data_IF_601351522948
#
_entry.id   IF_601351522948
#
_cell.length_a   1.000
_cell.length_b   1.000
_cell.length_c   1.000
_cell.angle_alpha   90.00
_cell.angle_beta   90.00
_cell.angle_gamma   90.00
#
_symmetry.space_group_name_H-M   'P 1'
#
loop_
_entity.id
_entity.type
_entity.pdbx_description
1 polymer ?
#
# COMPACT_ATOMS: atom_id res chain seq x y z
N UNK A 1 -15.06 -26.27 -14.75
CA UNK A 1 -15.25 -25.78 -16.09
C UNK A 1 -14.67 -24.16 -16.26
N UNK A 2 -13.88 -23.27 -15.95
CA UNK A 2 -13.69 -21.70 -16.08
C UNK A 2 -14.73 -21.31 -17.11
N UNK A 3 -15.69 -20.56 -17.86
CA UNK A 3 -16.31 -19.88 -18.21
C UNK A 3 -14.83 -19.26 -18.96
N UNK A 4 -14.82 -18.89 -20.06
CA UNK A 4 -13.71 -18.38 -21.08
C UNK A 4 -14.05 -16.97 -21.09
N UNK A 5 -13.34 -16.23 -20.26
CA UNK A 5 -13.56 -14.81 -20.32
C UNK A 5 -13.13 -14.22 -21.76
N UNK A 6 -14.50 -13.40 -21.81
CA UNK A 6 -14.33 -12.90 -22.72
C UNK A 6 -13.59 -11.83 -23.00
N UNK A 7 -12.04 -11.28 -23.50
CA UNK A 7 -11.37 -10.08 -23.37
C UNK A 7 -11.76 -8.74 -23.63
N UNK A 8 -12.64 -9.02 -24.63
CA UNK A 8 -13.05 -7.89 -25.12
C UNK A 8 -14.42 -7.23 -24.24
N UNK A 9 -15.74 -8.41 -24.04
CA UNK A 9 -16.39 -7.36 -22.95
C UNK A 9 -15.58 -7.26 -21.39
N UNK A 10 -14.36 -8.14 -21.38
CA UNK A 10 -13.87 -7.14 -19.98
C UNK A 10 -12.82 -6.33 -20.38
N UNK A 11 -12.46 -5.94 -21.25
CA UNK A 11 -11.65 -4.34 -21.76
C UNK A 11 -12.98 -3.08 -21.67
N UNK A 12 -14.26 -3.57 -22.53
CA UNK A 12 -15.30 -2.83 -22.45
C UNK A 12 -16.09 -2.29 -21.34
N UNK A 13 -16.05 -3.30 -20.33
CA UNK A 13 -16.39 -3.22 -18.43
C UNK A 13 -15.20 -2.16 -18.21
N UNK A 14 -14.24 -2.60 -17.87
CA UNK A 14 -12.97 -2.24 -17.86
C UNK A 14 -12.97 -0.64 -18.61
N UNK A 15 -13.00 -0.05 -19.62
CA UNK A 15 -13.05 1.31 -20.66
C UNK A 15 -14.19 2.22 -19.30
N UNK A 16 -15.46 1.49 -19.38
CA UNK A 16 -16.58 1.50 -18.56
C UNK A 16 -16.25 2.36 -17.23
N UNK A 17 -15.58 1.37 -16.42
CA UNK A 17 -15.43 1.41 -14.99
C UNK A 17 -14.00 2.14 -14.40
N UNK A 18 -13.14 2.00 -15.33
CA UNK A 18 -11.67 2.93 -15.44
C UNK A 18 -12.19 4.73 -15.36
N UNK A 19 -12.94 5.36 -15.90
CA UNK A 19 -13.12 6.23 -15.89
C UNK A 19 -13.21 7.27 -14.61
N UNK A 20 -12.88 6.68 -13.80
CA UNK A 20 -13.00 7.42 -12.20
C UNK A 20 -11.82 7.61 -12.00
N UNK A 21 -10.71 6.69 -12.25
CA UNK A 21 -9.17 6.72 -11.92
C UNK A 21 -8.79 7.91 -13.08
N UNK A 22 -9.09 8.34 -13.59
CA UNK A 22 -8.76 9.20 -14.43
C UNK A 22 -9.03 11.01 -13.41
N UNK A 23 -10.42 10.38 -13.71
CA UNK A 23 -11.01 11.47 -12.64
C UNK A 23 -10.43 11.43 -10.88
N UNK A 24 -10.07 10.82 -10.36
CA UNK A 24 -9.52 10.83 -8.87
C UNK A 24 -7.80 11.22 -9.45
N UNK A 25 -7.02 10.87 -10.63
CA UNK A 25 -5.60 11.17 -10.70
C UNK A 25 -6.31 12.88 -10.83
N UNK A 26 -6.97 13.43 -11.62
CA UNK A 26 -7.10 14.91 -12.14
C UNK A 26 -7.39 15.41 -10.75
N UNK A 27 -8.33 15.61 -10.03
CA UNK A 27 -8.30 15.60 -8.52
C UNK A 27 -7.26 15.69 -7.61
N UNK A 28 -6.55 14.86 -7.74
CA UNK A 28 -4.78 14.42 -6.61
C UNK A 28 -4.28 15.29 -7.67
N UNK A 29 -3.92 15.73 -8.72
CA UNK A 29 -3.23 16.57 -9.40
C UNK A 29 -3.53 18.06 -9.18
N UNK A 30 -4.46 18.52 -8.74
CA UNK A 30 -4.72 19.74 -8.10
C UNK A 30 -4.45 20.01 -6.29
N UNK A 31 -4.21 19.07 -6.01
CA UNK A 31 -3.60 19.48 -4.57
C UNK A 31 -2.14 19.28 -4.25
N UNK A 32 -1.57 17.44 -4.77
CA UNK A 32 -0.56 17.17 -5.32
C UNK A 32 0.39 17.42 -6.08
N UNK A 33 1.67 18.17 -6.00
CA UNK A 33 2.46 18.37 -6.90
C UNK A 33 3.41 17.28 -7.17
N UNK A 34 3.48 16.77 -8.37
CA UNK A 34 4.79 15.55 -8.44
C UNK A 34 3.84 14.17 -7.74
N UNK A 35 4.48 13.36 -7.35
CA UNK A 35 3.97 12.08 -6.20
C UNK A 35 3.56 11.49 -7.29
N UNK A 36 3.56 11.28 -8.62
CA UNK A 36 2.61 10.07 -9.73
C UNK A 36 2.71 8.71 -8.90
N UNK A 37 4.08 8.35 -8.32
CA UNK A 37 4.23 7.06 -8.21
C UNK A 37 3.21 7.19 -6.52
N UNK A 38 3.37 7.92 -5.50
CA UNK A 38 2.36 7.59 -4.73
C UNK A 38 1.14 7.43 -5.55
N UNK A 39 0.73 8.62 -5.62
CA UNK A 39 -1.07 8.36 -5.94
C UNK A 39 -1.17 6.93 -6.85
N UNK A 40 -0.27 6.52 -8.02
CA UNK A 40 -0.75 4.97 -8.33
C UNK A 40 -0.62 4.29 -7.56
N UNK A 41 0.58 4.16 -6.60
CA UNK A 41 0.40 3.03 -5.65
C UNK A 41 -0.85 3.37 -4.24
N UNK A 42 -1.23 4.16 -4.51
CA UNK A 42 -2.39 4.07 -3.59
C UNK A 42 -3.78 3.37 -4.44
N UNK A 43 -3.68 3.94 -5.57
CA UNK A 43 -4.39 3.41 -6.44
C UNK A 43 -5.01 1.79 -6.49
N UNK A 44 -3.74 1.54 -6.70
CA UNK A 44 -3.34 -0.09 -6.59
C UNK A 44 -3.27 -0.66 -5.66
N UNK A 45 -3.13 -0.30 -4.51
CA UNK A 45 -3.36 -0.96 -3.21
C UNK A 45 -5.07 -0.34 -2.58
N UNK A 46 -6.06 0.21 -3.13
CA UNK A 46 -7.00 0.60 -2.96
C UNK A 46 -7.79 -0.30 -4.01
N UNK A 47 -7.46 -0.33 -4.79
CA UNK A 47 -7.87 -1.41 -5.86
C UNK A 47 -7.50 -3.16 -5.51
N UNK A 48 -6.57 -3.18 -5.16
CA UNK A 48 -6.01 -4.77 -4.78
C UNK A 48 -6.07 -4.96 -3.20
N UNK A 49 -6.99 -4.18 -2.43
CA UNK A 49 -7.57 -4.45 -1.43
C UNK A 49 -6.39 -4.42 -0.30
N UNK A 50 -5.36 -4.11 -0.62
CA UNK A 50 -3.95 -3.80 0.56
C UNK A 50 -3.84 -2.70 1.22
N UNK A 51 -2.87 -2.71 1.65
CA UNK A 51 -2.31 -1.53 2.57
C UNK A 51 -0.95 -1.34 1.85
N UNK A 52 -0.43 -0.30 2.70
CA UNK A 52 0.63 0.97 2.21
C UNK A 52 1.54 0.88 3.63
N UNK A 53 3.33 1.16 2.80
CA UNK A 53 3.94 1.34 3.95
C UNK A 53 5.11 2.41 3.43
N UNK A 54 4.24 3.87 3.84
CA UNK A 54 5.42 4.59 2.70
C UNK A 54 6.91 4.84 3.63
N UNK A 55 7.62 4.96 2.89
CA UNK A 55 9.18 5.32 3.72
C UNK A 55 9.20 6.45 3.09
N UNK A 56 9.54 7.65 3.53
CA UNK A 56 10.06 8.84 3.68
C UNK A 56 10.43 10.11 4.43
N UNK A 57 11.46 11.16 4.33
CA UNK A 57 11.32 12.11 5.38
C UNK A 57 10.16 12.75 5.03
N UNK A 58 10.06 13.89 6.69
CA UNK A 58 8.53 14.09 6.58
C UNK A 58 8.80 15.90 5.68
N UNK A 59 7.33 15.85 5.81
CA UNK A 59 6.99 16.99 4.89
C UNK A 59 6.93 16.63 3.27
N UNK A 60 6.98 15.71 3.19
CA UNK A 60 6.26 15.40 1.34
C UNK A 60 4.69 15.05 1.37
N UNK A 61 4.07 15.67 2.11
CA UNK A 61 3.06 15.61 1.60
C UNK A 61 2.22 14.34 1.82
N UNK A 62 2.73 13.21 2.28
CA UNK A 62 1.94 11.97 2.11
C UNK A 62 0.62 12.20 3.41
N UNK A 63 0.38 13.16 4.35
CA UNK A 63 -1.33 13.47 4.99
C UNK A 63 -1.92 13.55 4.19
N UNK A 64 -1.10 14.47 2.94
CA UNK A 64 -2.55 15.39 2.41
C UNK A 64 -2.60 14.60 1.55
N UNK A 65 -1.81 13.79 0.87
CA UNK A 65 -2.61 12.53 -0.24
C UNK A 65 -3.56 11.44 -0.22
N UNK A 66 -3.37 11.28 1.15
CA UNK A 66 -4.64 10.13 1.23
C UNK A 66 -6.08 11.05 2.19
N UNK A 67 -5.87 12.14 2.72
CA UNK A 67 -7.03 12.41 3.07
C UNK A 67 -7.40 13.60 1.68
N UNK A 68 -6.59 13.69 1.07
CA UNK A 68 -7.49 14.04 -0.58
C UNK A 68 -7.76 12.58 -1.15
N UNK A 69 -7.12 12.04 -1.44
CA UNK A 69 -7.95 10.87 -1.63
C UNK A 69 -9.20 10.15 -1.19
N UNK A 70 -9.04 10.23 -0.21
CA UNK A 70 -10.57 9.87 1.00
C UNK A 70 -11.31 10.81 0.54
N UNK A 71 -11.28 12.22 0.32
CA UNK A 71 -12.37 13.31 0.17
C UNK A 71 -12.88 12.90 -1.54
N UNK A 72 -12.01 12.67 -2.19
CA UNK A 72 -12.80 12.35 -3.37
C UNK A 72 -13.48 10.97 -3.47
N UNK A 73 -13.16 10.27 -2.95
CA UNK A 73 -14.13 8.86 -2.71
C UNK A 73 -15.26 9.20 -1.85
N UNK A 74 -15.18 9.85 -1.11
CA UNK A 74 -16.22 10.50 0.22
C UNK A 74 -16.53 9.15 0.94
N UNK A 75 -15.12 8.99 1.43
CA UNK A 75 -14.41 8.14 2.10
C UNK A 75 -14.41 8.82 3.61
N UNK A 76 -14.32 8.29 4.93
CA UNK A 76 -14.15 8.86 6.03
C UNK A 76 -12.20 8.60 6.15
N UNK A 77 -11.97 9.56 6.86
CA UNK A 77 -10.67 9.70 6.75
C UNK A 77 -10.14 9.62 8.39
N UNK A 78 -9.13 8.66 8.97
CA UNK A 78 -8.42 9.20 10.18
C UNK A 78 -6.79 9.03 10.11
N UNK A 79 -6.51 10.26 10.86
CA UNK A 79 -5.12 10.09 11.29
C UNK A 79 -4.38 9.70 12.76
N UNK A 80 -3.55 8.93 13.03
CA UNK A 80 -3.19 8.24 14.17
C UNK A 80 -1.50 8.67 14.16
N UNK A 81 -1.22 9.52 14.81
CA UNK A 81 -0.31 9.69 15.23
C UNK A 81 0.35 8.85 16.28
N UNK A 82 1.25 7.55 16.05
CA UNK A 82 2.46 6.81 16.98
C UNK A 82 3.47 7.46 17.51
N UNK A 83 3.47 7.17 18.84
CA UNK A 83 3.80 7.62 20.14
C UNK A 83 4.01 6.87 20.57
N UNK A 84 5.12 6.64 21.90
CA UNK A 84 5.72 5.48 22.67
C UNK A 84 4.50 5.42 23.42
N UNK A 85 3.61 6.23 24.35
CA UNK A 85 2.97 6.16 25.29
C UNK A 85 1.56 6.06 24.59
N UNK A 86 1.23 5.61 23.07
CA UNK A 86 0.03 5.29 22.58
C UNK A 86 -0.35 3.77 23.09
N UNK A 87 -1.72 3.46 23.59
CA UNK A 87 -2.18 2.24 24.07
C UNK A 87 -3.20 1.74 22.80
N UNK A 88 -2.96 0.39 22.75
CA UNK A 88 -3.98 -0.22 21.76
C UNK A 88 -5.40 0.44 21.99
N UNK A 89 -6.07 0.42 23.06
CA UNK A 89 -7.49 0.76 22.73
C UNK A 89 -7.71 2.34 22.48
N UNK A 90 -6.24 3.03 22.56
CA UNK A 90 -6.53 3.97 21.81
C UNK A 90 -6.99 4.59 20.33
N UNK A 91 -5.87 3.03 19.47
CA UNK A 91 -6.47 2.73 18.33
C UNK A 91 -7.59 1.97 17.88
N UNK A 92 -7.84 1.04 18.64
CA UNK A 92 -8.85 0.20 18.37
C UNK A 92 -10.34 0.79 18.78
N UNK A 93 -9.88 1.20 20.31
CA UNK A 93 -11.08 1.30 21.18
C UNK A 93 -11.32 0.91 21.95
N UNK A 94 -12.79 1.14 23.43
CA UNK A 94 -12.57 0.33 24.59
C UNK A 94 -13.95 0.42 24.65
N UNK A 95 -14.19 -0.24 26.00
CA UNK A 95 -15.19 -0.28 26.85
C UNK A 95 -15.23 0.93 28.09
N UNK A 96 -16.45 1.76 27.55
CA UNK A 96 -16.34 3.19 28.59
C UNK A 96 -17.85 2.73 29.43
N UNK A 97 -17.56 3.08 31.20
CA UNK A 97 -19.27 2.77 31.58
C UNK A 97 -19.87 4.29 31.30
N UNK A 98 -21.08 4.25 30.68
CA UNK A 98 -22.04 5.46 30.82
C UNK A 98 -22.77 5.59 32.27
N UNK A 99 -22.48 6.50 33.01
CA UNK A 99 -23.04 6.84 34.70
C UNK A 99 -24.73 7.14 33.89
N UNK A 100 -24.79 7.56 32.58
CA UNK A 100 -26.19 8.09 32.62
C UNK A 100 -27.32 6.85 32.14
N UNK A 101 -26.14 5.50 31.71
CA UNK A 101 -27.28 4.70 31.21
C UNK A 101 -26.79 3.34 31.97
N UNK A 102 -25.62 3.90 33.26
CA UNK A 102 -25.25 2.41 34.17
C UNK A 102 -25.43 1.22 33.48
N UNK A 103 -24.19 1.80 32.33
CA UNK A 103 -23.65 0.10 31.49
C UNK A 103 -22.47 0.46 30.91
N UNK A 104 -21.75 -0.76 30.79
CA UNK A 104 -20.73 -0.20 29.16
C UNK A 104 -21.11 -0.25 28.43
N UNK A 105 -20.98 0.77 27.38
CA UNK A 105 -20.83 1.06 25.66
C UNK A 105 -19.27 1.01 25.23
N UNK A 106 -19.24 0.66 23.96
CA UNK A 106 -18.25 0.41 22.98
C UNK A 106 -18.02 1.66 22.73
N UNK A 107 -16.97 2.33 23.04
CA UNK A 107 -16.58 3.67 22.44
C UNK A 107 -15.47 2.54 20.93
N UNK A 108 -15.80 3.23 19.85
CA UNK A 108 -14.94 2.75 18.48
C UNK A 108 -13.52 4.17 18.32
N UNK A 109 -12.43 3.23 18.43
CA UNK A 109 -11.39 4.35 17.83
C UNK A 109 -10.94 4.54 17.05
N UNK A 110 -9.70 5.68 15.99
CA UNK A 110 -9.65 5.69 14.79
C UNK A 110 -9.98 4.46 13.85
N UNK A 111 -9.72 3.72 14.41
CA UNK A 111 -9.29 2.69 13.28
C UNK A 111 -10.57 2.13 12.39
N UNK A 112 -11.65 2.87 13.21
CA UNK A 112 -13.12 2.51 12.73
C UNK A 112 -13.41 3.69 11.49
N UNK A 113 -12.22 3.83 10.68
CA UNK A 113 -12.40 4.76 9.51
C UNK A 113 -12.02 3.87 7.76
N UNK A 114 -12.76 4.65 6.99
CA UNK A 114 -12.10 3.77 5.96
C UNK A 114 -10.64 3.78 5.22
N UNK A 115 -10.29 5.31 5.05
CA UNK A 115 -9.11 5.47 4.88
C UNK A 115 -8.32 5.93 6.44
N UNK A 116 -7.09 5.02 7.03
CA UNK A 116 -6.43 5.36 8.47
C UNK A 116 -5.16 5.64 7.52
N UNK A 117 -4.42 6.81 8.28
CA UNK A 117 -2.91 7.09 7.95
C UNK A 117 -2.78 6.69 9.54
N UNK A 118 -1.37 5.68 9.80
CA UNK A 118 -0.61 5.46 10.79
C UNK A 118 0.47 5.97 10.94
N UNK A 119 0.41 7.52 10.89
CA UNK A 119 1.71 8.28 11.29
C UNK A 119 2.60 7.89 12.34
N UNK A 120 3.85 7.45 11.66
CA UNK A 120 4.97 7.19 12.25
C UNK A 120 5.44 6.02 13.23
N UNK A 121 4.80 4.96 12.45
CA UNK A 121 4.23 3.77 12.91
C UNK A 121 5.13 3.32 14.20
N UNK A 122 6.64 3.32 13.48
CA UNK A 122 7.88 2.82 14.66
C UNK A 122 8.10 3.68 15.63
N UNK A 123 7.37 5.02 16.31
CA UNK A 123 6.96 5.41 17.59
C UNK A 123 6.74 4.61 18.43
N UNK A 124 5.59 3.63 18.20
CA UNK A 124 4.55 3.01 19.08
C UNK A 124 5.46 1.95 19.84
N UNK A 125 5.05 1.48 20.57
CA UNK A 125 5.89 -0.17 21.28
C UNK A 125 4.93 -1.25 20.23
N UNK A 126 5.32 -2.22 20.23
CA UNK A 126 4.93 -3.33 19.26
C UNK A 126 3.51 -3.73 19.80
N UNK A 127 3.08 -3.32 20.91
CA UNK A 127 1.85 -3.97 21.18
C UNK A 127 0.53 -3.06 20.49
N UNK A 128 1.10 -1.91 20.09
CA UNK A 128 -0.05 -0.99 19.91
C UNK A 128 0.34 -1.48 17.89
N UNK A 129 1.67 -1.68 17.56
CA UNK A 129 1.70 -1.97 16.45
C UNK A 129 1.00 -3.34 15.91
N UNK A 130 0.87 -3.93 16.56
CA UNK A 130 0.33 -5.64 16.17
C UNK A 130 -0.92 -5.25 16.69
N UNK A 131 -1.73 -4.56 17.51
CA UNK A 131 -3.28 -4.35 17.30
C UNK A 131 -3.99 -3.49 15.97
N UNK A 132 -3.58 -2.56 15.43
CA UNK A 132 -3.41 -2.35 14.18
C UNK A 132 -3.05 -3.15 13.07
N UNK A 133 -2.38 -3.83 13.18
CA UNK A 133 -1.76 -4.91 11.96
C UNK A 133 -2.39 -5.84 11.87
N UNK A 134 -3.59 -5.92 13.23
CA UNK A 134 -4.31 -7.10 13.46
C UNK A 134 -5.72 -7.20 12.76
N UNK A 135 -6.24 -5.65 13.00
CA UNK A 135 -7.17 -4.93 12.07
C UNK A 135 -7.05 -5.05 10.75
N UNK A 136 -5.69 -4.54 10.38
CA UNK A 136 -5.76 -4.62 8.74
C UNK A 136 -5.99 -5.82 8.48
N UNK A 137 -5.74 -7.05 8.93
CA UNK A 137 -5.19 -8.37 7.78
C UNK A 137 -6.68 -9.13 8.01
N UNK A 138 -7.62 -9.18 9.16
CA UNK A 138 -9.17 -9.69 9.52
C UNK A 138 -9.80 -8.77 9.75
N UNK A 139 -9.65 -7.58 8.87
CA UNK A 139 -10.73 -6.85 8.51
C UNK A 139 -11.71 -6.51 9.82
N UNK A 140 -11.40 -6.16 11.11
CA UNK A 140 -12.02 -6.80 12.29
C UNK A 140 -11.35 -6.21 13.15
N UNK A 141 -12.56 -5.68 14.47
CA UNK A 141 -11.83 -5.70 15.66
C UNK A 141 -12.44 -5.78 16.95
N UNK A 142 -12.35 -6.58 17.84
CA UNK A 142 -12.62 -6.92 18.83
C UNK A 142 -12.61 -6.09 20.22
N UNK A 143 -13.96 -5.69 20.62
CA UNK A 143 -13.77 -4.60 21.96
C UNK A 143 -14.41 -5.23 23.19
N UNK A 144 -13.79 -5.35 24.02
CA UNK A 144 -14.21 -6.34 25.26
C UNK A 144 -14.65 -8.33 24.46
N UNK A 145 -16.30 -8.43 24.45
CA UNK A 145 -16.78 -9.50 23.89
C UNK A 145 -17.54 -9.23 22.28
N UNK A 146 -17.17 -8.75 21.76
CA UNK A 146 -18.06 -7.59 20.73
C UNK A 146 -16.48 -7.66 19.79
N UNK A 147 -17.09 -8.23 18.40
CA UNK A 147 -16.31 -8.10 16.96
C UNK A 147 -17.21 -7.34 16.37
N UNK A 148 -16.48 -6.40 15.83
CA UNK A 148 -16.85 -5.52 15.24
C UNK A 148 -16.15 -5.30 13.79
N UNK A 149 -16.79 -5.44 12.33
CA UNK A 149 -16.25 -5.57 11.08
C UNK A 149 -15.73 -4.13 10.66
N UNK A 150 -14.83 -3.88 10.02
CA UNK A 150 -14.29 -2.45 9.09
C UNK A 150 -15.50 -2.47 8.59
N UNK A 151 -15.80 -1.10 7.96
CA UNK A 151 -15.97 -0.61 6.96
C UNK A 151 -15.13 -0.33 5.59
N UNK A 152 -15.91 -0.94 4.44
CA UNK A 152 -15.05 -1.25 2.97
C UNK A 152 -15.32 0.41 2.38
N UNK A 153 -14.31 0.60 1.50
CA UNK A 153 -13.09 0.17 1.24
C UNK A 153 -12.23 0.25 2.63
N UNK A 154 -11.23 -0.17 3.44
CA UNK A 154 -10.66 0.11 4.06
C UNK A 154 -9.31 0.02 3.85
N UNK A 155 -8.49 1.15 3.96
CA UNK A 155 -6.80 1.25 3.57
C UNK A 155 -6.45 2.17 4.94
N UNK A 156 -5.12 1.10 5.21
CA UNK A 156 -4.39 1.65 5.98
C UNK A 156 -2.98 1.92 5.37
N UNK A 157 -3.03 3.46 5.21
CA UNK A 157 -0.99 4.20 4.88
C UNK A 157 -0.58 3.78 6.26
N UNK A 158 0.58 3.40 6.61
CA UNK A 158 1.49 3.46 7.50
C UNK A 158 2.84 4.04 7.00
N UNK A 159 3.31 4.98 7.80
CA UNK A 159 4.58 6.03 7.25
C UNK A 159 5.94 5.53 8.12
N UNK A 160 6.80 5.28 8.10
CA UNK A 160 8.39 5.82 8.57
C UNK A 160 9.04 6.53 8.05
N UNK A 161 9.63 6.83 9.20
CA UNK A 161 10.85 7.89 9.12
C UNK A 161 11.81 7.37 9.21
N UNK A 162 12.73 6.87 7.88
CA UNK A 162 14.08 6.11 8.12
C UNK A 162 15.17 7.44 8.45
N UNK A 163 15.02 8.57 8.82
CA UNK A 163 16.24 9.18 9.59
C UNK A 163 15.96 8.75 11.33
N UNK A 164 15.14 9.43 11.62
CA UNK A 164 14.81 8.92 12.90
C UNK A 164 15.00 7.30 13.19
N UNK A 165 15.77 7.40 13.96
CA UNK A 165 16.14 5.90 14.81
C UNK A 165 16.35 6.34 16.35
N UNK A 166 16.06 6.94 16.85
CA UNK A 166 16.12 7.15 18.38
C UNK A 166 14.88 7.17 18.63
N UNK A 167 14.38 6.43 19.78
CA UNK A 167 13.46 6.04 20.08
C UNK A 167 12.07 5.30 19.57
N UNK A 168 12.80 4.76 18.66
CA UNK A 168 11.70 3.70 17.67
C UNK A 168 11.85 2.31 17.68
N UNK A 169 10.83 1.45 17.63
CA UNK A 169 10.42 0.18 17.65
C UNK A 169 10.68 -0.27 16.50
N UNK A 170 11.35 -0.73 15.40
CA UNK A 170 11.34 -1.14 14.30
C UNK A 170 10.32 -2.73 14.00
N UNK A 171 9.74 -2.37 12.95
CA UNK A 171 8.40 -3.61 13.03
C UNK A 171 9.26 -4.83 12.43
N UNK A 172 8.77 -6.41 13.25
CA UNK A 172 9.72 -7.14 12.78
C UNK A 172 9.34 -7.36 11.49
N UNK A 173 9.86 -8.30 10.51
CA UNK A 173 9.71 -8.15 9.21
C UNK A 173 8.41 -9.30 8.82
N UNK A 174 8.00 -10.21 9.64
CA UNK A 174 6.53 -10.74 9.53
C UNK A 174 5.21 -9.81 9.45
N UNK A 175 5.57 -8.87 10.55
CA UNK A 175 4.74 -7.61 10.58
C UNK A 175 4.77 -6.78 8.79
N UNK A 176 5.59 -6.63 8.80
CA UNK A 176 5.89 -5.32 7.26
C UNK A 176 5.31 -6.27 6.19
N UNK A 177 5.89 -7.87 6.17
CA UNK A 177 5.08 -8.47 5.41
C UNK A 177 3.77 -8.31 5.04
N UNK A 178 3.17 -8.30 5.71
CA UNK A 178 1.94 -7.68 5.67
C UNK A 178 1.06 -6.56 4.98
N UNK A 179 2.18 -5.45 4.66
CA UNK A 179 1.97 -4.45 3.33
C UNK A 179 1.97 -5.27 2.03
N UNK A 180 1.01 -4.70 1.22
CA UNK A 180 1.08 -5.12 0.10
C UNK A 180 2.07 -4.53 -0.75
N UNK A 181 2.26 -3.14 -0.65
CA UNK A 181 3.60 -2.62 -0.65
C UNK A 181 3.85 -1.69 -0.16
N UNK A 182 5.62 -1.41 -0.48
CA UNK A 182 6.20 -0.38 0.46
C UNK A 182 6.90 0.64 -0.65
N UNK A 183 6.76 1.76 -0.62
CA UNK A 183 6.95 2.79 -1.45
C UNK A 183 7.55 3.82 -0.73
N UNK A 184 8.75 4.38 -1.58
CA UNK A 184 9.40 4.96 -1.32
C UNK A 184 9.25 6.68 -2.09
N UNK A 185 9.58 7.53 -1.09
CA UNK A 185 8.75 9.09 -1.38
C UNK A 185 10.04 9.65 -1.04
N UNK A 186 10.36 10.37 -2.68
CA UNK A 186 11.81 10.75 -2.22
C UNK A 186 11.40 12.59 -2.76
N UNK A 187 12.49 13.39 -2.44
CA UNK A 187 12.31 15.04 -2.50
C UNK A 187 11.60 15.25 -3.53
N UNK A 188 10.97 16.27 -3.81
CA UNK A 188 10.31 16.36 -5.24
C UNK A 188 11.62 17.47 -6.01
N UNK A 189 11.49 17.36 -7.77
CA UNK A 189 12.26 18.31 -8.44
C UNK A 189 11.79 19.58 -8.15
N UNK A 190 13.47 20.61 -8.46
CA UNK A 190 13.57 21.95 -8.28
C UNK A 190 12.05 22.90 -8.99
N UNK A 191 11.35 22.16 -10.04
CA UNK A 191 10.60 22.44 -11.07
C UNK A 191 9.23 22.26 -10.05
N UNK A 192 8.87 20.76 -9.37
CA UNK A 192 8.01 20.59 -8.29
C UNK A 192 7.65 21.50 -7.06
N UNK A 193 8.75 21.66 -6.38
CA UNK A 193 9.14 22.78 -5.72
C UNK A 193 8.44 23.94 -5.75
N UNK A 194 8.85 24.66 -6.59
CA UNK A 194 8.63 25.86 -7.34
C UNK A 194 6.79 25.62 -7.35
N UNK A 195 6.28 24.98 -8.21
CA UNK A 195 4.47 24.72 -8.28
C UNK A 195 4.64 24.68 -6.97
N UNK A 196 4.81 23.47 -5.85
CA UNK A 196 4.67 23.53 -4.57
C UNK A 196 3.85 25.11 -3.78
N UNK A 197 5.28 25.93 -4.34
CA UNK A 197 4.82 27.32 -3.08
C UNK A 197 3.82 28.06 -3.93
N UNK A 198 3.70 28.01 -5.26
CA UNK A 198 2.79 28.64 -5.83
C UNK A 198 1.16 28.19 -5.36
N UNK A 199 1.52 26.92 -4.92
CA UNK A 199 -0.30 26.44 -4.85
C UNK A 199 -0.88 26.35 -3.28
N UNK A 200 0.22 26.52 -2.33
CA UNK A 200 0.21 26.69 -1.15
C UNK A 200 0.27 28.59 -0.71
N UNK A 201 1.12 29.36 -1.31
CA UNK A 201 0.54 30.92 -1.24
C UNK A 201 -0.56 31.46 -1.91
N UNK A 202 -1.61 30.49 -3.00
CA UNK A 202 -2.43 30.85 -3.33
C UNK A 202 -3.52 31.25 -2.16
N UNK A 203 -4.38 32.19 -2.43
CA UNK A 203 -5.18 33.13 -1.66
C UNK A 203 -6.21 31.82 -1.28
N UNK A 204 -6.96 31.24 -2.47
CA UNK A 204 -7.96 30.39 -2.21
C UNK A 204 -7.80 29.02 -2.13
N UNK A 205 -7.94 28.08 -1.83
CA UNK A 205 -7.50 26.70 -1.57
C UNK A 205 -8.39 25.60 -2.70
N UNK A 206 -7.58 25.33 -2.97
CA UNK A 206 -8.51 24.04 -4.05
C UNK A 206 -9.55 23.26 -3.13
N UNK A 207 -10.84 23.77 -3.12
CA UNK A 207 -11.67 22.73 -2.70
C UNK A 207 -11.83 21.30 -3.66
N UNK A 208 -11.83 20.49 -2.56
CA UNK A 208 -11.48 18.94 -3.12
C UNK A 208 -13.05 18.69 -2.76
N UNK A 209 -14.16 17.82 -4.03
CA UNK A 209 -15.24 17.59 -3.86
C UNK A 209 -15.52 15.60 -3.95
N UNK A 210 -15.65 15.12 -3.52
CA UNK A 210 -16.22 13.40 -4.30
C UNK A 210 -16.57 13.57 -5.44
N UNK A 211 -15.63 12.21 -5.96
CA UNK A 211 -15.94 12.01 -7.34
C UNK A 211 -16.30 10.69 -7.39
N UNK A 212 -16.89 9.70 -6.49
CA UNK A 212 -16.98 8.46 -6.77
C UNK A 212 -17.36 7.76 -4.72
N UNK A 213 -17.95 7.34 -5.45
CA UNK A 213 -18.67 7.17 -3.71
C UNK A 213 -17.47 5.51 -3.11
N UNK A 214 -17.65 4.85 -1.85
CA UNK A 214 -17.01 3.90 -1.59
C UNK A 214 -17.59 2.71 -2.48
N UNK A 215 -18.37 2.41 -2.53
CA UNK A 215 -19.04 1.34 -3.18
C UNK A 215 -18.91 1.17 -4.47
N UNK A 216 -18.43 2.75 -5.23
CA UNK A 216 -18.08 2.50 -6.35
C UNK A 216 -16.53 1.67 -6.65
N UNK A 217 -15.91 1.82 -5.25
CA UNK A 217 -14.54 1.21 -5.50
C UNK A 217 -14.71 -0.44 -5.17
N UNK A 218 -15.38 -1.05 -4.31
CA UNK A 218 -15.95 -2.02 -3.89
C UNK A 218 -16.24 -2.88 -5.36
N UNK A 219 -16.74 -2.16 -5.86
CA UNK A 219 -17.50 -2.93 -7.51
C UNK A 219 -16.27 -2.93 -8.29
N UNK A 220 -15.33 -1.86 -8.59
CA UNK A 220 -14.35 -2.12 -8.98
C UNK A 220 -13.86 -2.98 -8.88
N UNK A 221 -13.43 -3.33 -7.62
CA UNK A 221 -12.19 -4.42 -7.02
C UNK A 221 -12.86 -5.41 -7.75
N UNK A 222 -14.38 -6.03 -7.45
CA UNK A 222 -14.77 -7.61 -8.29
C UNK A 222 -14.38 -7.38 -9.50
N UNK A 223 -14.29 -6.01 -11.11
CA UNK A 223 -13.59 -5.98 -11.95
C UNK A 223 -12.36 -6.25 -12.25
N UNK A 224 -11.47 -5.97 -11.22
CA UNK A 224 -9.91 -5.84 -10.98
C UNK A 224 -9.42 -7.82 -11.02
N UNK A 225 -10.44 -8.38 -10.06
CA UNK A 225 -10.31 -9.97 -9.73
C UNK A 225 -10.31 -10.64 -10.67
N UNK A 226 -11.12 -9.94 -11.82
CA UNK A 226 -11.63 -10.86 -13.02
C UNK A 226 -10.17 -10.36 -13.76
N UNK A 227 -9.15 -9.76 -14.24
CA UNK A 227 -8.56 -9.27 -14.99
C UNK A 227 -7.51 -10.52 -15.42
N UNK A 228 -7.34 -10.93 -16.34
CA UNK A 228 -6.43 -12.45 -16.92
C UNK A 228 -4.88 -12.39 -16.37
N UNK A 229 -4.54 -13.10 -15.65
CA UNK A 229 -2.96 -13.58 -15.92
C UNK A 229 -3.03 -15.03 -16.57
N UNK A 230 -1.85 -14.97 -17.11
CA UNK A 230 -1.57 -15.78 -18.18
C UNK A 230 -0.46 -16.48 -17.61
N UNK A 231 -0.69 -18.36 -17.48
CA UNK A 231 0.20 -18.88 -16.91
C UNK A 231 1.75 -18.61 -16.79
N UNK A 232 2.11 -18.29 -18.11
CA UNK A 232 3.19 -17.83 -18.23
C UNK A 232 4.11 -16.44 -17.28
N UNK A 233 2.91 -15.46 -17.05
CA UNK A 233 3.02 -14.42 -16.13
C UNK A 233 2.95 -15.10 -14.90
N UNK A 234 2.38 -16.34 -14.89
CA UNK A 234 2.44 -16.43 -13.27
C UNK A 234 3.74 -16.86 -12.77
N UNK A 235 4.13 -18.18 -13.60
CA UNK A 235 5.65 -18.49 -13.96
C UNK A 235 6.32 -17.32 -13.78
N UNK A 236 6.77 -16.42 -14.49
CA UNK A 236 7.70 -15.58 -14.23
C UNK A 236 7.24 -14.75 -12.88
N UNK A 237 6.44 -14.27 -12.23
CA UNK A 237 6.12 -13.86 -11.06
C UNK A 237 6.57 -15.12 -10.11
N UNK A 238 6.83 -16.16 -10.19
CA UNK A 238 7.02 -16.83 -9.44
C UNK A 238 8.39 -17.62 -9.22
N UNK A 239 9.26 -17.39 -10.27
CA UNK A 239 10.93 -17.05 -10.95
C UNK A 239 11.41 -15.95 -10.26
N UNK A 240 10.84 -15.03 -10.64
CA UNK A 240 11.29 -13.83 -9.54
C UNK A 240 11.32 -13.98 -7.92
N UNK A 241 10.28 -14.47 -7.59
CA UNK A 241 10.53 -14.49 -6.25
C UNK A 241 11.28 -15.94 -5.82
N UNK A 242 11.35 -16.92 -6.27
CA UNK A 242 12.48 -17.90 -6.25
C UNK A 242 13.75 -17.23 -6.22
N UNK A 243 13.87 -16.70 -7.39
CA UNK A 243 15.32 -16.11 -7.61
C UNK A 243 15.77 -15.16 -6.17
N UNK A 244 15.31 -14.44 -5.71
CA UNK A 244 15.35 -14.40 -4.15
C UNK A 244 15.86 -15.33 -3.04
N UNK A 245 15.44 -15.97 -3.12
CA UNK A 245 15.29 -17.23 -2.45
C UNK A 245 16.43 -18.42 -2.70
N UNK A 246 17.13 -18.90 -3.87
CA UNK A 246 17.59 -19.64 -4.62
C UNK A 246 18.53 -18.73 -5.63
N UNK A 247 19.50 -17.63 -5.34
CA UNK A 247 19.80 -16.92 -6.06
C UNK A 247 20.78 -17.85 -7.14
N UNK A 248 21.25 -18.97 -6.71
CA UNK A 248 22.51 -19.89 -8.11
C UNK A 248 21.81 -20.79 -8.65
N UNK A 249 20.49 -20.70 -7.89
CA UNK A 249 19.19 -21.73 -9.65
C UNK A 249 18.66 -20.89 -10.40
N UNK A 250 19.38 -19.67 -11.10
CA UNK A 250 19.02 -18.33 -11.88
C UNK A 250 20.29 -17.89 -12.21
N UNK A 251 21.47 -18.42 -11.75
CA UNK A 251 22.62 -18.35 -12.18
C UNK A 251 23.17 -16.69 -11.56
N UNK A 252 22.43 -15.92 -10.42
CA UNK A 252 22.75 -15.09 -9.98
C UNK A 252 23.57 -15.07 -9.13
N UNK A 253 24.49 -16.46 -8.69
CA UNK A 253 25.88 -16.26 -7.74
C UNK A 253 25.91 -15.72 -6.66
N UNK A 254 26.37 -13.92 -7.09
CA UNK A 254 26.96 -12.66 -6.97
C UNK A 254 25.79 -12.57 -5.54
N UNK A 255 24.92 -12.77 -5.77
CA UNK A 255 23.33 -12.25 -4.75
C UNK A 255 23.46 -13.40 -3.59
N UNK A 256 23.78 -14.59 -3.65
CA UNK A 256 23.94 -15.51 -2.37
C UNK A 256 24.51 -14.90 -1.44
N UNK A 257 25.43 -14.07 -1.53
CA UNK A 257 26.29 -13.83 -0.48
C UNK A 257 25.40 -12.85 -0.13
N UNK A 258 24.71 -11.63 -0.78
CA UNK A 258 24.19 -10.67 -0.19
C UNK A 258 22.78 -10.83 0.17
N UNK A 259 21.98 -11.51 -0.37
CA UNK A 259 20.70 -11.97 0.78
C UNK A 259 20.69 -12.89 1.90
N UNK A 260 20.76 -12.03 2.86
CA UNK A 260 20.18 -13.33 4.35
C UNK A 260 19.12 -14.12 4.30
N UNK A 261 17.58 -14.15 3.76
CA UNK A 261 16.64 -14.21 3.86
C UNK A 261 15.92 -13.56 2.37
N UNK A 262 14.85 -14.55 1.52
CA UNK A 262 13.80 -14.36 0.32
C UNK A 262 12.84 -14.02 0.48
N UNK A 263 12.03 -13.40 -0.35
CA UNK A 263 10.66 -13.20 0.13
C UNK A 263 10.18 -13.80 0.14
N UNK A 264 9.04 -14.14 1.07
CA UNK A 264 7.71 -14.96 1.75
C UNK A 264 6.50 -15.21 -0.19
N UNK A 265 5.75 -16.50 -0.07
CA UNK A 265 4.71 -16.62 -0.95
C UNK A 265 3.80 -15.81 -0.82
N UNK A 266 3.37 -14.58 0.40
CA UNK A 266 2.67 -13.40 0.32
C UNK A 266 3.16 -12.29 -1.09
N UNK A 267 4.57 -12.56 -1.45
CA UNK A 267 5.09 -11.55 -2.74
C UNK A 267 4.39 -11.73 -3.71
N UNK A 268 4.48 -13.58 -4.30
CA UNK A 268 3.98 -13.21 -5.43
C UNK A 268 2.55 -13.42 -4.94
N UNK A 269 2.04 -13.38 -4.56
CA UNK A 269 0.21 -13.55 -3.89
C UNK A 269 0.35 -11.63 -4.31
N UNK A 270 0.63 -10.96 -3.69
CA UNK A 270 0.59 -10.01 -3.74
C UNK A 270 1.38 -9.42 -4.78
N UNK A 271 2.40 -9.66 -6.15
CA UNK A 271 2.59 -9.08 -7.37
C UNK A 271 1.67 -9.58 -8.19
N UNK A 272 0.80 -10.41 -7.73
CA UNK A 272 -0.04 -11.14 -9.07
C UNK A 272 -1.26 -10.34 -8.66
N UNK A 273 -1.97 -9.70 -7.73
CA UNK A 273 -3.05 -8.57 -7.19
C UNK A 273 -2.59 -7.51 -7.24
N UNK A 274 -1.26 -6.74 -7.35
CA UNK A 274 -0.63 -5.34 -7.29
C UNK A 274 -0.75 -5.50 -9.18
N UNK A 275 0.09 -6.15 -9.80
CA UNK A 275 -0.47 -6.25 -11.74
C UNK A 275 -1.32 -6.02 -12.12
N UNK A 276 -2.74 -6.74 -11.27
CA UNK A 276 -4.16 -6.94 -12.25
C UNK A 276 -4.16 -5.50 -11.62
N UNK A 277 -3.98 -4.79 -10.56
CA UNK A 277 -4.52 -3.53 -10.36
C UNK A 277 -4.21 -2.21 -11.20
N UNK A 278 -2.71 -2.44 -11.54
CA UNK A 278 -1.86 -1.79 -12.46
C UNK A 278 -2.17 -1.98 -13.42
N UNK A 279 -3.04 -3.00 -14.33
CA UNK A 279 -3.09 -3.58 -15.80
C UNK A 279 -4.65 -2.47 -15.91
N UNK A 280 -5.48 -2.69 -15.00
CA UNK A 280 -6.95 -2.27 -14.82
C UNK A 280 -6.40 -0.38 -14.60
N UNK A 281 -5.44 0.09 -14.15
CA UNK A 281 -4.98 1.66 -14.15
C UNK A 281 -4.45 1.82 -16.32
N UNK A 282 -3.67 0.93 -16.75
CA UNK A 282 -3.66 0.85 -17.68
C UNK A 282 -4.87 0.74 -18.99
N UNK A 283 -5.85 0.43 -18.48
CA UNK A 283 -7.15 0.09 -19.23
C UNK A 283 -7.05 -1.19 -19.92
N UNK A 284 -6.41 -2.50 -19.21
CA UNK A 284 -6.41 -3.75 -20.04
C UNK A 284 -6.63 -4.59 -18.78
N UNK A 285 -7.79 -5.58 -19.82
CA UNK A 285 -8.35 -7.12 -19.18
C UNK A 285 -7.42 -8.00 -18.61
N UNK A 286 -6.01 -8.27 -19.44
CA UNK A 286 -4.94 -9.17 -19.10
C UNK A 286 -3.65 -8.56 -18.46
N UNK A 287 -2.81 -8.86 -17.83
CA UNK A 287 -1.76 -8.55 -17.33
C UNK A 287 -0.24 -8.67 -18.29
N UNK A 288 0.58 -7.84 -18.79
CA UNK A 288 1.77 -8.45 -18.75
C UNK A 288 2.99 -8.34 -18.25
N UNK A 289 4.22 -8.74 -18.68
CA UNK A 289 5.51 -9.14 -17.98
C UNK A 289 5.53 -6.96 -17.82
N UNK A 290 5.16 -6.27 -18.10
CA UNK A 290 6.13 -5.10 -18.26
C UNK A 290 5.00 -4.01 -16.78
N UNK A 291 3.68 -4.90 -16.50
CA UNK A 291 3.05 -4.72 -15.57
C UNK A 291 3.69 -5.39 -14.15
N UNK A 292 3.94 -6.38 -13.88
CA UNK A 292 4.70 -7.37 -13.39
C UNK A 292 6.06 -5.98 -12.61
N UNK A 293 6.99 -6.20 -13.70
CA UNK A 293 8.03 -5.19 -13.38
C UNK A 293 7.77 -3.87 -12.85
N UNK A 294 6.62 -3.30 -12.95
CA UNK A 294 6.47 -1.75 -12.33
C UNK A 294 6.02 -1.79 -11.20
N UNK A 295 5.09 -3.05 -10.69
CA UNK A 295 5.19 -3.40 -8.90
C UNK A 295 5.74 -3.64 -8.42
N UNK A 296 6.70 -4.59 -8.94
CA UNK A 296 7.82 -5.28 -8.40
C UNK A 296 8.81 -4.92 -7.21
N UNK A 297 9.63 -3.92 -7.51
CA UNK A 297 10.36 -2.96 -6.49
C UNK A 297 9.23 -2.64 -5.15
N UNK A 298 8.09 -2.42 -5.81
CA UNK A 298 7.17 -1.86 -4.32
C UNK A 298 6.62 -3.33 -3.64
N UNK A 299 6.68 -4.06 -4.30
CA UNK A 299 6.02 -5.30 -3.63
C UNK A 299 7.03 -5.97 -3.15
N UNK A 300 8.52 -6.47 -3.57
CA UNK A 300 9.77 -6.90 -3.06
C UNK A 300 10.38 -6.05 -2.29
N UNK A 301 10.61 -4.99 -2.00
CA UNK A 301 11.86 -4.26 -1.18
C UNK A 301 11.40 -4.70 0.47
N UNK A 302 10.53 -4.82 0.94
CA UNK A 302 10.69 -4.69 2.26
C UNK A 302 10.18 -6.90 2.68
N UNK A 303 10.70 -7.55 1.33
CA UNK A 303 10.31 -8.76 1.74
C UNK A 303 11.80 -9.07 1.76
N UNK A 304 12.74 -8.47 1.40
CA UNK A 304 14.45 -9.30 1.19
C UNK A 304 14.80 -8.38 2.39
N UNK A 305 15.41 -9.71 3.19
CA UNK A 305 16.45 -9.14 4.06
C UNK A 305 18.48 -9.49 3.80
N UNK A 306 18.42 -8.42 3.64
CA UNK A 306 19.98 -7.48 3.60
C UNK A 306 21.03 -8.41 3.80
N UNK A 307 21.79 -9.37 4.16
CA UNK A 307 22.98 -9.88 4.47
C UNK A 307 24.15 -8.83 4.99
N UNK A 308 25.01 -8.87 5.95
CA UNK A 308 25.96 -7.44 6.73
C UNK A 308 26.85 -7.20 5.78
N UNK A 309 27.07 -8.02 4.79
CA UNK A 309 27.87 -7.56 3.62
C UNK A 309 27.68 -6.89 2.43
N UNK A 310 25.90 -7.48 2.44
CA UNK A 310 25.28 -6.11 1.30
C UNK A 310 25.27 -4.62 1.99
N UNK A 311 24.75 -4.62 3.22
CA UNK A 311 24.72 -3.07 3.63
C UNK A 311 26.50 -2.84 3.85
N UNK A 312 27.07 -3.25 4.39
CA UNK A 312 28.82 -2.69 4.06
C UNK A 312 28.70 -2.50 2.49
N UNK A 313 28.66 -3.10 1.78
CA UNK A 313 28.83 -2.38 0.73
C UNK A 313 28.11 -1.78 0.20
N UNK A 314 26.89 -1.04 0.84
CA UNK A 314 25.77 0.15 0.62
C UNK A 314 24.99 -0.34 -0.69
N UNK A 315 24.65 -1.75 -0.84
CA UNK A 315 23.67 -2.84 -1.29
C UNK A 315 22.26 -2.33 -0.97
N UNK A 316 21.52 -2.01 -1.60
CA UNK A 316 20.62 -1.93 -1.60
C UNK A 316 18.85 -2.86 -1.73
N UNK A 317 18.35 -3.12 -1.53
CA UNK A 317 17.14 -4.40 -1.89
C UNK A 317 16.69 -3.85 -3.20
N UNK A 318 16.61 -2.58 -3.98
CA UNK A 318 16.52 -2.41 -4.74
C UNK A 318 17.05 -2.70 -6.09
N UNK A 319 18.37 -2.25 -5.63
CA UNK A 319 19.55 -2.98 -7.03
C UNK A 319 19.38 -4.64 -6.56
N UNK A 320 19.16 -5.28 -5.69
CA UNK A 320 18.89 -6.60 -5.80
C UNK A 320 18.17 -6.90 -6.87
N UNK A 321 16.87 -6.41 -6.39
CA UNK A 321 15.93 -6.35 -7.35
C UNK A 321 15.64 -6.39 -8.86
N UNK A 322 16.62 -5.30 -8.95
CA UNK A 322 16.74 -5.17 -10.88
C UNK A 322 17.67 -6.18 -11.10
N UNK A 323 18.78 -6.32 -10.23
CA UNK A 323 19.75 -7.45 -10.49
C UNK A 323 18.87 -8.65 -11.13
N UNK A 324 17.38 -8.99 -10.59
CA UNK A 324 17.22 -10.35 -10.41
C UNK A 324 16.04 -10.38 -11.56
N UNK A 325 15.76 -8.85 -11.93
CA UNK A 325 14.57 -8.26 -12.89
C UNK A 325 15.52 -8.72 -14.32
N UNK A 326 16.91 -8.51 -14.93
CA UNK A 326 17.63 -8.17 -15.92
C UNK A 326 17.79 -9.87 -16.15
N UNK A 327 17.50 -10.14 -14.96
CA UNK A 327 17.94 -12.21 -15.25
C UNK A 327 17.11 -13.13 -15.46
N UNK A 328 15.61 -12.82 -15.14
CA UNK A 328 14.86 -13.97 -15.23
C UNK A 328 14.19 -13.21 -16.87
N UNK A 329 14.20 -14.40 -16.99
CA UNK A 329 13.60 -14.00 -18.84
C UNK A 329 12.26 -13.55 -18.76
N UNK A 330 11.55 -12.74 -19.80
CA UNK A 330 10.69 -12.08 -19.85
C UNK A 330 9.91 -13.37 -20.81
N UNK A 331 8.64 -13.66 -20.42
CA UNK A 331 8.17 -14.73 -21.41
C UNK A 331 7.13 -14.15 -22.63
#
# INVERSE_FOLDING_TARGET
MAESVNIRDLNDLIASKSNFVNLIRQGMDQTIVGQKHLVDSLLIALLANGHVLLEGVPGLAKTKAISTLASLIDARFSRIQFTPDLLPADVVGTMIYSIKKEQFEVKKGPVFANFVLADEINRAPAKVQSALLEAMQERQVTIGEQTFKLDEPFLVLATQNPIEQEGTYPLPEAQVDRFLMKVLIGYPSKSEESDIIKMNIAPDPVEVRPLVTPADIVDTRKVVQQIYIDEKIQKYIVDIVFASRFPSDYGLNDLKSMISFGASPRASINMALASRAYAFLRNRGYVIPEDVRAVCHDVMRHRLGLSYEAEANNITADEIISNILDKIAVP
#
